data_IF_445372416800
#
_entry.id   IF_445372416800
#
_cell.length_a   1.000
_cell.length_b   1.000
_cell.length_c   1.000
_cell.angle_alpha   90.00
_cell.angle_beta   90.00
_cell.angle_gamma   90.00
#
_symmetry.space_group_name_H-M   'P 1'
#
loop_
_entity.id
_entity.type
_entity.pdbx_description
1 polymer ?
#
# COMPACT_ATOMS: atom_id res chain seq x y z
N UNK A 1 -0.08 -0.77 16.00
CA UNK A 1 1.24 -1.59 15.47
C UNK A 1 2.08 -2.07 16.67
N UNK A 2 2.53 -3.06 16.02
CA UNK A 2 3.69 -3.88 16.81
C UNK A 2 4.85 -3.54 16.50
N UNK A 3 5.93 -2.82 17.10
CA UNK A 3 7.54 -2.92 17.01
C UNK A 3 8.18 -4.11 17.50
N UNK A 4 8.95 -4.91 16.63
CA UNK A 4 9.25 -6.32 17.37
C UNK A 4 10.89 -5.64 17.75
N UNK A 5 11.01 -6.06 18.92
CA UNK A 5 11.97 -6.26 19.21
C UNK A 5 12.79 -7.20 19.22
N UNK A 6 14.24 -6.68 18.03
CA UNK A 6 15.37 -7.74 17.23
C UNK A 6 15.95 -7.92 18.20
N UNK A 7 15.95 -9.38 19.37
CA UNK A 7 17.18 -10.06 19.43
C UNK A 7 17.51 -11.50 19.17
N UNK A 8 18.09 -11.66 18.40
CA UNK A 8 18.76 -12.85 17.82
C UNK A 8 18.03 -13.89 16.97
N UNK A 9 18.59 -13.99 15.35
CA UNK A 9 19.19 -14.86 15.18
C UNK A 9 19.86 -14.76 13.56
N UNK A 10 21.27 -14.87 13.79
CA UNK A 10 22.19 -14.86 12.69
C UNK A 10 21.41 -16.14 11.31
N UNK A 11 21.23 -15.89 10.50
CA UNK A 11 21.11 -17.03 9.53
C UNK A 11 21.28 -16.45 7.96
N UNK A 12 22.36 -17.41 7.76
CA UNK A 12 23.07 -17.26 6.26
C UNK A 12 23.01 -16.58 5.07
N UNK A 13 23.47 -15.96 4.79
CA UNK A 13 23.98 -15.25 3.27
C UNK A 13 23.83 -16.33 1.95
N UNK A 14 22.65 -15.86 1.16
CA UNK A 14 23.35 -16.45 -0.23
C UNK A 14 23.50 -15.11 -0.91
N UNK A 15 25.24 -15.67 -1.43
CA UNK A 15 25.58 -14.47 -2.43
C UNK A 15 25.23 -15.51 -3.93
N UNK A 16 24.66 -14.63 -4.70
CA UNK A 16 24.21 -14.84 -6.23
C UNK A 16 25.22 -13.50 -6.98
N UNK A 17 25.85 -14.79 -8.09
CA UNK A 17 26.88 -14.04 -8.41
C UNK A 17 26.18 -13.10 -9.97
N UNK A 18 26.76 -12.24 -10.01
CA UNK A 18 26.92 -10.88 -11.00
C UNK A 18 26.80 -11.31 -12.89
N UNK A 19 25.97 -12.23 -13.29
CA UNK A 19 25.97 -12.36 -14.84
C UNK A 19 25.24 -13.22 -15.74
N UNK A 20 24.06 -12.09 -15.73
CA UNK A 20 23.19 -12.08 -16.64
C UNK A 20 22.52 -10.79 -16.96
N UNK A 21 23.09 -9.98 -17.15
CA UNK A 21 22.77 -8.53 -17.79
C UNK A 21 22.64 -8.49 -19.31
N UNK A 22 23.10 -9.74 -20.03
CA UNK A 22 23.20 -9.96 -21.30
C UNK A 22 21.80 -10.38 -22.03
N UNK A 23 21.27 -11.24 -21.44
CA UNK A 23 20.58 -11.86 -21.86
C UNK A 23 18.91 -11.09 -21.83
N UNK A 24 18.71 -10.21 -20.49
CA UNK A 24 17.09 -9.88 -20.04
C UNK A 24 16.98 -8.37 -21.72
N UNK A 25 17.86 -8.04 -22.13
CA UNK A 25 17.68 -7.21 -23.43
C UNK A 25 17.29 -7.64 -24.38
N UNK A 26 17.14 -9.00 -24.86
CA UNK A 26 16.74 -9.50 -25.78
C UNK A 26 15.31 -10.28 -25.53
N UNK A 27 14.71 -10.33 -24.59
CA UNK A 27 13.89 -10.86 -24.35
C UNK A 27 12.78 -9.35 -23.91
N UNK A 28 13.06 -8.30 -23.84
CA UNK A 28 12.14 -6.97 -24.12
C UNK A 28 11.85 -6.97 -25.57
N UNK A 29 12.73 -7.00 -26.24
CA UNK A 29 12.43 -6.53 -27.65
C UNK A 29 11.29 -7.51 -28.39
N UNK A 30 11.56 -9.05 -27.97
CA UNK A 30 10.64 -9.81 -28.36
C UNK A 30 9.29 -9.77 -27.49
N UNK A 31 9.29 -9.34 -26.25
CA UNK A 31 7.65 -9.02 -25.52
C UNK A 31 6.74 -7.78 -26.05
N UNK A 32 7.97 -6.82 -26.58
CA UNK A 32 6.99 -5.38 -27.44
C UNK A 32 6.91 -6.19 -28.46
N UNK A 33 7.36 -6.67 -29.05
CA UNK A 33 7.23 -7.53 -30.64
C UNK A 33 5.82 -8.59 -30.71
N UNK A 34 6.00 -9.34 -29.92
CA UNK A 34 4.65 -10.16 -29.65
C UNK A 34 3.32 -9.30 -28.76
N UNK A 35 3.76 -8.46 -28.24
CA UNK A 35 2.68 -7.66 -27.71
C UNK A 35 1.53 -6.75 -28.87
N UNK A 36 2.41 -6.25 -29.82
CA UNK A 36 1.99 -6.07 -31.51
C UNK A 36 1.22 -6.99 -32.22
N UNK A 37 2.23 -7.96 -32.02
CA UNK A 37 1.67 -9.18 -32.66
C UNK A 37 0.16 -9.81 -32.01
N UNK A 38 -0.05 -9.77 -30.93
CA UNK A 38 -0.97 -10.00 -30.14
C UNK A 38 -2.41 -8.91 -30.51
N UNK A 39 -2.11 -7.95 -30.11
CA UNK A 39 -2.89 -6.72 -30.42
C UNK A 39 -3.77 -7.13 -32.70
N UNK A 40 -2.85 -7.53 -33.12
CA UNK A 40 -3.28 -7.42 -34.37
C UNK A 40 -3.60 -8.75 -34.43
N UNK A 41 -3.59 -10.01 -33.30
CA UNK A 41 -4.52 -11.25 -33.60
C UNK A 41 -5.69 -11.13 -32.63
N UNK A 42 -5.69 -9.86 -32.37
CA UNK A 42 -7.17 -9.59 -31.41
C UNK A 42 -7.96 -8.90 -32.51
N UNK A 43 -7.33 -8.12 -33.51
CA UNK A 43 -8.00 -7.18 -34.21
C UNK A 43 -8.98 -7.97 -35.31
N UNK A 44 -7.96 -9.32 -35.78
CA UNK A 44 -8.55 -10.25 -36.39
C UNK A 44 -9.81 -11.03 -35.85
N UNK A 45 -9.71 -11.70 -34.67
CA UNK A 45 -10.27 -12.23 -33.78
C UNK A 45 -11.96 -11.34 -33.73
N UNK A 46 -12.09 -9.85 -33.66
CA UNK A 46 -13.03 -9.18 -34.08
C UNK A 46 -13.95 -9.05 -35.21
N UNK A 47 -13.32 -9.46 -36.21
CA UNK A 47 -13.41 -9.21 -37.69
C UNK A 47 -14.55 -10.59 -37.66
N UNK A 48 -16.04 -10.25 -38.11
CA UNK A 48 -16.63 -11.34 -38.26
C UNK A 48 -16.29 -11.59 -39.52
N UNK A 49 -16.06 -13.38 -39.22
CA UNK A 49 -15.62 -14.13 -40.58
C UNK A 49 -16.89 -14.82 -40.41
N UNK A 50 -17.27 -15.81 -42.02
CA UNK A 50 -18.66 -15.90 -42.46
C UNK A 50 -18.45 -17.08 -41.65
N UNK A 51 -19.87 -17.62 -41.32
CA UNK A 51 -20.75 -18.76 -41.03
C UNK A 51 -20.21 -20.19 -41.50
N UNK A 52 -19.19 -21.40 -41.45
CA UNK A 52 -18.98 -21.93 -42.26
C UNK A 52 -17.87 -22.70 -41.89
N UNK A 53 -17.11 -22.76 -41.02
CA UNK A 53 -15.82 -23.52 -40.37
C UNK A 53 -15.24 -24.30 -39.12
N UNK A 54 -16.92 -23.88 -38.76
CA UNK A 54 -16.66 -23.88 -36.96
C UNK A 54 -17.17 -26.02 -36.14
N UNK A 55 -17.20 -26.79 -37.66
CA UNK A 55 -17.05 -28.05 -37.08
C UNK A 55 -16.10 -29.28 -37.18
N UNK A 56 -15.45 -29.08 -37.16
CA UNK A 56 -14.14 -30.08 -37.40
C UNK A 56 -13.04 -29.50 -35.98
N UNK A 57 -13.11 -29.31 -34.89
CA UNK A 57 -12.41 -30.04 -33.88
C UNK A 57 -12.93 -29.85 -32.49
N UNK A 58 -13.59 -31.08 -32.28
CA UNK A 58 -13.32 -31.00 -30.80
C UNK A 58 -13.42 -32.28 -30.29
N UNK A 59 -11.76 -32.77 -30.12
CA UNK A 59 -11.13 -33.60 -29.44
C UNK A 59 -9.54 -33.21 -28.86
N UNK A 60 -9.68 -33.24 -27.85
CA UNK A 60 -8.40 -32.93 -26.52
C UNK A 60 -7.61 -31.88 -27.10
N UNK A 61 -7.30 -30.70 -26.67
CA UNK A 61 -6.59 -29.60 -26.93
C UNK A 61 -7.43 -28.44 -27.56
N UNK A 62 -7.86 -27.77 -26.95
CA UNK A 62 -7.86 -25.83 -27.48
C UNK A 62 -6.70 -25.61 -28.34
N UNK A 63 -7.12 -24.55 -29.49
CA UNK A 63 -6.32 -24.03 -29.60
C UNK A 63 -4.88 -23.36 -29.04
N UNK A 64 -4.25 -23.84 -28.89
CA UNK A 64 -3.03 -23.04 -28.14
C UNK A 64 -2.92 -21.39 -28.05
N UNK A 65 -3.59 -20.61 -28.77
CA UNK A 65 -3.94 -19.69 -28.74
C UNK A 65 -4.95 -19.16 -27.97
N UNK A 66 -6.11 -19.98 -27.19
CA UNK A 66 -7.12 -19.85 -26.48
C UNK A 66 -6.43 -20.29 -24.94
N UNK A 67 -5.68 -20.88 -25.00
CA UNK A 67 -4.93 -20.71 -23.50
C UNK A 67 -3.62 -19.90 -23.44
N UNK A 68 -3.43 -19.41 -24.56
CA UNK A 68 -2.45 -17.88 -24.73
C UNK A 68 -3.42 -17.22 -23.98
N UNK A 69 -5.00 -16.77 -24.29
CA UNK A 69 -6.20 -15.88 -24.29
C UNK A 69 -6.31 -16.30 -22.59
N UNK A 70 -6.83 -17.58 -22.36
CA UNK A 70 -6.72 -17.57 -21.11
C UNK A 70 -5.41 -17.48 -20.11
N UNK A 71 -4.78 -17.78 -20.52
CA UNK A 71 -2.95 -17.28 -19.56
C UNK A 71 -3.47 -15.69 -19.48
N UNK A 72 -3.41 -14.95 -20.71
CA UNK A 72 -3.04 -13.61 -21.00
C UNK A 72 -4.59 -12.82 -19.96
N UNK A 73 -6.03 -13.72 -19.83
CA UNK A 73 -6.53 -13.03 -18.88
C UNK A 73 -6.50 -13.84 -17.55
N UNK A 74 -5.87 -14.25 -17.16
CA UNK A 74 -5.28 -14.51 -15.75
C UNK A 74 -4.18 -13.68 -15.38
N UNK A 75 -3.73 -12.44 -16.04
CA UNK A 75 -3.06 -11.36 -15.34
C UNK A 75 -3.40 -10.10 -15.07
N UNK A 76 -4.89 -10.16 -14.85
CA UNK A 76 -5.05 -8.89 -13.83
C UNK A 76 -4.97 -9.09 -13.00
N UNK A 77 -4.13 -8.52 -11.99
CA UNK A 77 -3.88 -8.97 -10.52
C UNK A 77 -5.14 -8.36 -9.97
N UNK A 78 -5.25 -6.79 -9.82
CA UNK A 78 -7.26 -6.20 -9.22
C UNK A 78 -7.45 -5.07 -10.40
N UNK A 79 -8.62 -5.76 -9.94
CA UNK A 79 -9.66 -4.76 -10.76
C UNK A 79 -9.50 -3.47 -10.19
N UNK A 80 -10.00 -3.15 -8.98
CA UNK A 80 -9.69 -2.07 -7.90
C UNK A 80 -9.03 -2.25 -6.88
N UNK A 81 -8.37 -0.49 -6.82
CA UNK A 81 -7.16 -0.62 -5.37
C UNK A 81 -8.32 0.52 -4.86
N UNK A 82 -8.54 0.56 -3.89
CA UNK A 82 -8.56 1.43 -2.54
C UNK A 82 -7.26 1.95 -1.50
N UNK A 83 -6.90 3.16 -2.01
CA UNK A 83 -5.35 4.07 -1.00
C UNK A 83 -6.15 4.00 0.31
N UNK A 84 -5.61 3.99 1.45
CA UNK A 84 -5.70 3.89 2.44
C UNK A 84 -4.76 5.35 3.07
N UNK A 85 -5.37 6.81 3.24
CA UNK A 85 -4.29 7.78 3.75
C UNK A 85 -4.72 8.23 5.20
N UNK A 86 -4.24 7.18 5.78
CA UNK A 86 -4.74 7.44 7.33
C UNK A 86 -4.43 8.66 8.30
N UNK A 87 -3.18 9.06 7.78
CA UNK A 87 -1.91 10.11 8.91
C UNK A 87 -1.12 11.01 8.14
N UNK A 88 -1.90 11.48 6.95
CA UNK A 88 -1.03 12.08 6.08
C UNK A 88 -1.56 13.64 6.39
N UNK A 89 -2.42 13.94 7.32
CA UNK A 89 -3.00 15.50 7.98
C UNK A 89 -2.23 15.99 9.52
N UNK A 90 -2.89 17.00 9.44
CA UNK A 90 -2.31 17.85 10.63
C UNK A 90 -3.97 18.56 11.12
N UNK A 91 -5.11 18.21 10.50
CA UNK A 91 -5.97 19.26 10.87
C UNK A 91 -6.85 18.48 12.35
N UNK A 92 -7.10 19.98 12.77
CA UNK A 92 -7.97 19.82 14.46
C UNK A 92 -6.74 19.62 15.41
N UNK A 93 -5.52 19.53 14.85
CA UNK A 93 -4.63 19.71 15.74
C UNK A 93 -4.51 20.79 16.50
N UNK A 94 -4.43 22.19 16.00
CA UNK A 94 -4.37 23.13 16.51
C UNK A 94 -5.89 23.45 17.66
N UNK A 95 -6.73 23.28 17.26
CA UNK A 95 -8.25 23.12 17.39
C UNK A 95 -8.75 22.56 19.37
N UNK A 96 -8.52 23.77 19.88
CA UNK A 96 -8.49 23.29 21.53
C UNK A 96 -9.80 22.69 21.83
N UNK A 97 -10.71 23.04 21.17
CA UNK A 97 -12.00 21.66 20.97
C UNK A 97 -11.86 20.22 20.75
N UNK A 98 -10.92 20.27 20.27
CA UNK A 98 -10.41 18.93 19.46
C UNK A 98 -9.01 17.88 19.95
N UNK A 99 -8.27 18.57 19.82
CA UNK A 99 -6.85 18.32 20.47
C UNK A 99 -6.34 17.96 21.81
N UNK A 100 -6.96 19.01 22.57
CA UNK A 100 -6.10 18.76 23.87
C UNK A 100 -4.70 18.64 24.43
N UNK A 101 -4.18 18.68 23.64
CA UNK A 101 -2.65 18.29 23.64
C UNK A 101 -2.01 19.61 23.96
N UNK A 102 -1.21 19.23 24.78
CA UNK A 102 -0.02 20.85 25.61
C UNK A 102 0.59 20.68 24.25
N UNK A 103 0.29 22.02 23.29
CA UNK A 103 1.10 21.52 21.62
C UNK A 103 2.05 22.82 22.08
N UNK A 104 3.57 22.50 22.41
CA UNK A 104 4.72 22.89 22.56
C UNK A 104 5.45 22.88 21.89
N UNK A 105 6.79 23.76 21.32
CA UNK A 105 8.00 23.25 20.35
C UNK A 105 8.13 22.12 20.50
N UNK A 106 8.59 21.19 21.50
CA UNK A 106 9.00 19.73 21.56
C UNK A 106 8.12 19.10 21.02
N UNK A 107 6.92 18.69 21.89
CA UNK A 107 5.69 18.31 21.26
C UNK A 107 5.45 18.57 19.88
N UNK A 108 5.43 19.57 18.76
CA UNK A 108 5.79 19.30 17.53
C UNK A 108 7.05 19.05 16.80
N UNK A 109 8.14 19.48 17.34
CA UNK A 109 9.72 18.30 16.99
C UNK A 109 9.83 17.26 17.05
N UNK A 110 9.22 16.80 18.01
CA UNK A 110 9.69 15.05 18.74
C UNK A 110 8.42 13.94 17.92
N UNK A 111 6.99 14.95 18.76
CA UNK A 111 6.00 14.13 17.66
C UNK A 111 5.45 14.23 16.54
N UNK A 112 5.21 15.45 16.62
CA UNK A 112 3.60 15.78 15.70
C UNK A 112 4.73 15.64 13.82
N UNK A 113 5.82 16.16 13.96
CA UNK A 113 7.18 16.52 12.51
C UNK A 113 7.75 14.95 12.65
N UNK A 114 7.89 14.37 13.36
CA UNK A 114 8.45 12.84 13.37
C UNK A 114 7.18 11.94 13.13
N UNK A 115 6.10 12.02 13.34
CA UNK A 115 5.08 10.99 13.34
C UNK A 115 3.81 10.70 12.11
N UNK A 116 3.89 12.31 11.98
CA UNK A 116 3.27 12.38 10.59
C UNK A 116 3.45 12.04 9.56
N UNK A 117 2.79 11.65 8.47
CA UNK A 117 3.11 11.24 7.42
C UNK A 117 2.91 12.16 6.24
N UNK A 118 3.84 12.47 6.67
CA UNK A 118 3.87 13.83 5.45
C UNK A 118 4.24 13.91 3.60
N UNK A 119 2.93 14.49 3.11
CA UNK A 119 3.28 14.02 1.89
C UNK A 119 2.85 12.80 1.24
N UNK A 120 2.62 11.85 2.46
CA UNK A 120 1.82 11.11 1.82
C UNK A 120 0.73 10.58 0.30
N UNK A 121 -0.55 11.54 0.96
CA UNK A 121 -0.94 11.93 -0.30
C UNK A 121 -0.48 12.70 -1.33
N UNK A 122 0.44 12.84 -1.81
CA UNK A 122 1.21 13.51 -2.65
C UNK A 122 2.11 12.16 -3.54
N UNK A 123 2.43 11.48 -2.64
CA UNK A 123 3.40 10.51 -2.76
C UNK A 123 2.52 9.29 -4.00
N UNK A 124 1.58 9.00 -3.02
CA UNK A 124 0.85 7.77 -3.63
C UNK A 124 -0.65 8.31 -4.67
N UNK A 125 -0.68 9.90 -5.36
CA UNK A 125 -1.41 10.12 -5.61
C UNK A 125 -0.84 10.26 -7.41
N UNK A 126 0.29 9.42 -7.64
CA UNK A 126 0.74 9.59 -8.92
C UNK A 126 -0.22 9.27 -10.32
N UNK A 127 -0.64 8.21 -10.18
CA UNK A 127 -1.75 7.59 -11.07
C UNK A 127 -3.11 7.53 -10.70
N UNK A 128 -3.47 8.66 -12.07
CA UNK A 128 -4.92 8.60 -12.32
C UNK A 128 -5.50 7.69 -13.18
N UNK A 129 -6.76 6.98 -12.45
CA UNK A 129 -6.96 5.49 -12.86
C UNK A 129 -8.60 5.85 -12.38
N UNK A 130 -9.52 4.96 -13.13
CA UNK A 130 -10.66 4.92 -12.41
C UNK A 130 -11.36 3.59 -11.76
N UNK A 131 -10.02 3.17 -11.59
CA UNK A 131 -10.00 1.79 -10.89
C UNK A 131 -9.41 2.08 -9.26
N UNK A 132 -8.69 3.15 -9.24
CA UNK A 132 -8.03 3.55 -7.97
C UNK A 132 -8.83 4.75 -6.94
N UNK A 133 -9.59 4.14 -6.06
CA UNK A 133 -10.26 4.72 -4.99
C UNK A 133 -9.06 4.94 -4.05
N UNK A 134 -9.37 7.04 -3.37
CA UNK A 134 -8.88 7.68 -2.07
C UNK A 134 -9.94 7.35 -0.78
N UNK A 135 -9.43 6.72 -0.15
CA UNK A 135 -10.26 7.12 1.12
C UNK A 135 -8.96 7.96 2.01
N UNK A 136 -8.91 9.58 2.03
CA UNK A 136 -8.27 9.54 3.25
C UNK A 136 -8.79 10.42 4.65
N UNK A 137 -8.27 10.25 5.29
CA UNK A 137 -9.00 10.61 6.99
C UNK A 137 -8.41 12.16 7.18
N UNK A 138 -9.29 13.16 7.12
CA UNK A 138 -8.70 14.09 7.15
C UNK A 138 -8.30 15.18 8.25
N UNK A 139 -8.27 14.54 9.53
CA UNK A 139 -7.74 15.09 10.74
C UNK A 139 -6.37 13.97 11.17
N UNK A 140 -5.33 14.61 11.86
CA UNK A 140 -4.47 14.42 12.68
C UNK A 140 -4.11 13.07 13.00
N UNK A 141 -3.42 12.00 13.19
CA UNK A 141 -3.25 10.77 14.20
C UNK A 141 -3.49 11.32 15.16
N UNK A 142 -3.15 12.43 15.31
CA UNK A 142 -2.85 12.89 17.02
C UNK A 142 -4.47 13.42 17.41
N UNK A 143 -5.45 13.28 16.52
CA UNK A 143 -6.68 13.88 16.97
C UNK A 143 -7.67 12.31 16.86
N UNK A 144 -7.78 11.39 16.06
CA UNK A 144 -8.18 10.23 16.36
C UNK A 144 -7.26 9.65 15.55
N UNK A 145 -6.89 8.34 15.77
CA UNK A 145 -5.70 7.30 14.67
C UNK A 145 -6.50 6.36 14.16
N UNK A 146 -7.15 6.55 12.98
CA UNK A 146 -7.93 6.20 11.66
C UNK A 146 -7.57 4.68 11.32
N UNK A 147 -6.07 3.89 11.82
CA UNK A 147 -6.06 3.03 11.54
C UNK A 147 -5.93 1.99 12.90
N UNK A 148 -6.29 2.46 14.17
CA UNK A 148 -6.02 1.63 15.22
C UNK A 148 -7.58 0.76 15.14
N UNK A 149 -7.64 -0.56 15.61
CA UNK A 149 -8.08 -1.20 15.68
C UNK A 149 -9.10 -1.44 16.85
N UNK A 150 -10.42 -1.56 16.86
CA UNK A 150 -11.48 -1.65 18.01
C UNK A 150 -10.85 -2.75 19.30
N UNK A 151 -10.50 -2.45 20.18
CA UNK A 151 -9.93 -3.17 20.88
C UNK A 151 -8.41 -3.43 20.93
N UNK A 152 -7.55 -2.66 20.06
CA UNK A 152 -5.96 -2.52 20.21
C UNK A 152 -5.21 -2.69 21.50
N UNK A 153 -4.41 -3.12 21.20
CA UNK A 153 -3.26 -3.55 22.31
C UNK A 153 -3.08 -2.16 22.36
N UNK A 154 -2.77 -1.71 21.59
CA UNK A 154 -2.06 -0.18 22.05
C UNK A 154 -3.11 0.68 22.92
N UNK A 155 -4.20 0.44 23.17
CA UNK A 155 -5.25 1.20 23.81
C UNK A 155 -4.97 1.01 25.86
N UNK A 156 -4.11 -0.22 25.80
CA UNK A 156 -3.56 -0.37 27.02
C UNK A 156 -2.59 0.72 27.65
N UNK A 157 -1.70 1.29 26.63
CA UNK A 157 -0.94 2.75 26.45
C UNK A 157 -1.25 3.84 26.72
N UNK A 158 -2.36 3.89 26.76
CA UNK A 158 -3.48 5.14 26.12
C UNK A 158 -3.21 5.47 24.37
N UNK A 159 -2.43 4.41 23.92
CA UNK A 159 -2.32 5.02 21.79
C UNK A 159 -3.05 4.08 21.43
N UNK A 160 -4.52 4.08 21.49
CA UNK A 160 -5.94 3.49 20.82
C UNK A 160 -5.79 4.20 19.59
N UNK A 161 -7.57 4.22 19.72
CA UNK A 161 -8.00 5.07 18.49
C UNK A 161 -7.80 6.40 18.78
N UNK A 162 -8.08 6.88 20.12
CA UNK A 162 -7.86 7.80 20.47
C UNK A 162 -6.79 8.47 21.31
N UNK A 163 -5.89 8.52 21.18
CA UNK A 163 -4.80 8.64 22.00
C UNK A 163 -4.89 9.78 23.25
N UNK A 164 -4.87 9.00 24.41
CA UNK A 164 -4.82 9.87 25.69
C UNK A 164 -2.63 10.13 26.42
N UNK A 165 -2.36 9.36 26.00
CA UNK A 165 -0.85 9.06 26.07
C UNK A 165 0.42 9.56 24.44
N UNK A 166 1.33 9.68 24.40
CA UNK A 166 1.98 9.19 23.19
C UNK A 166 3.24 10.10 23.37
N UNK A 167 4.48 9.52 23.75
CA UNK A 167 5.95 9.20 24.26
C UNK A 167 5.66 9.80 25.72
N UNK A 168 6.01 10.84 26.13
CA UNK A 168 6.21 11.43 28.05
C UNK A 168 4.65 12.86 27.65
N UNK A 169 4.33 12.63 26.86
CA UNK A 169 3.03 13.88 26.51
C UNK A 169 1.63 12.74 26.61
N UNK A 170 0.68 13.95 27.24
CA UNK A 170 -0.58 13.13 27.88
C UNK A 170 -1.57 14.48 27.12
N UNK A 171 -2.93 13.72 27.13
CA UNK A 171 -4.06 14.63 27.10
C UNK A 171 -5.37 14.18 27.95
N UNK A 172 -6.29 14.84 28.54
CA UNK A 172 -6.90 14.86 29.09
C UNK A 172 -8.70 14.86 28.38
N UNK A 173 -9.03 14.17 27.94
CA UNK A 173 -9.94 14.15 26.93
C UNK A 173 -11.54 13.73 27.94
N UNK A 174 -12.50 15.22 27.93
CA UNK A 174 -13.55 14.28 28.25
C UNK A 174 -14.50 13.51 27.66
N UNK A 175 -15.50 13.10 28.44
CA UNK A 175 -15.84 11.70 28.07
C UNK A 175 -16.76 11.98 26.67
N UNK A 176 -17.46 12.85 26.99
CA UNK A 176 -18.47 13.46 25.46
C UNK A 176 -17.64 13.98 24.61
N UNK A 177 -16.59 14.29 24.93
CA UNK A 177 -15.71 14.51 23.55
C UNK A 177 -14.96 12.90 22.94
N UNK A 178 -14.77 12.15 23.80
CA UNK A 178 -13.95 11.07 23.26
C UNK A 178 -15.28 10.51 22.63
N UNK A 179 -16.41 10.21 22.75
CA UNK A 179 -17.50 9.49 22.01
C UNK A 179 -17.36 10.45 20.92
N UNK A 180 -17.20 11.15 20.45
CA UNK A 180 -18.17 12.37 19.09
C UNK A 180 -16.03 11.93 18.27
N UNK A 181 -14.67 11.94 19.13
CA UNK A 181 -13.75 11.48 18.49
C UNK A 181 -13.76 10.22 17.63
N UNK A 182 -14.43 9.00 18.44
CA UNK A 182 -14.96 7.83 18.03
C UNK A 182 -15.76 7.35 17.12
N UNK A 183 -16.52 8.54 17.18
CA UNK A 183 -17.49 8.91 15.20
C UNK A 183 -16.57 9.02 14.18
N UNK A 184 -15.78 9.63 14.50
CA UNK A 184 -14.54 10.24 13.17
C UNK A 184 -13.74 9.37 12.93
N UNK A 185 -13.46 7.86 13.63
CA UNK A 185 -13.05 6.96 13.14
C UNK A 185 -14.01 6.02 12.08
N UNK A 186 -15.40 5.42 13.35
CA UNK A 186 -16.36 5.06 12.87
C UNK A 186 -16.85 5.62 10.94
N UNK A 187 -16.50 6.86 11.08
CA UNK A 187 -16.94 7.15 9.55
C UNK A 187 -15.76 7.32 8.42
N UNK A 188 -14.71 6.74 8.96
CA UNK A 188 -12.94 6.28 8.24
C UNK A 188 -13.25 5.22 8.01
N UNK A 189 -13.75 4.28 9.08
CA UNK A 189 -13.77 2.93 8.74
C UNK A 189 -15.33 2.28 7.38
N UNK A 190 -16.29 3.29 7.68
CA UNK A 190 -17.50 3.15 6.88
C UNK A 190 -17.05 3.91 5.44
N UNK A 191 -16.36 4.99 4.95
CA UNK A 191 -15.82 4.96 3.81
C UNK A 191 -14.69 4.05 3.45
N UNK A 192 -14.21 3.10 4.00
CA UNK A 192 -13.49 2.46 3.51
C UNK A 192 -14.19 1.22 2.68
N UNK A 193 -15.14 1.08 4.08
CA UNK A 193 -16.15 0.02 3.15
C UNK A 193 -17.02 0.18 2.16
N UNK A 194 -17.34 1.50 1.97
CA UNK A 194 -18.15 1.67 1.14
C UNK A 194 -17.07 1.99 -0.33
N UNK A 195 -15.45 2.04 -0.13
CA UNK A 195 -14.54 2.14 -1.58
C UNK A 195 -14.08 0.99 -2.00
N UNK A 196 -14.41 -0.51 -0.89
CA UNK A 196 -13.85 -1.68 -1.22
C UNK A 196 -14.74 -2.66 -1.63
N UNK A 197 -14.92 -3.19 -2.67
CA UNK A 197 -15.58 -4.16 -3.66
C UNK A 197 -14.93 -5.39 -3.16
N UNK A 198 -15.69 -6.43 -3.67
CA UNK A 198 -15.06 -8.15 -3.85
C UNK A 198 -13.84 -8.15 -4.81
N UNK A 199 -12.78 -8.84 -3.90
CA UNK A 199 -11.65 -8.84 -4.77
C UNK A 199 -10.52 -7.73 -5.30
N UNK A 200 -10.88 -6.44 -4.54
CA UNK A 200 -10.33 -5.21 -4.14
C UNK A 200 -8.97 -5.42 -3.62
N UNK A 201 -7.96 -4.42 -4.30
CA UNK A 201 -6.81 -4.83 -3.10
C UNK A 201 -6.67 -2.99 -2.46
N UNK A 202 -7.33 -2.96 -0.88
CA UNK A 202 -6.67 -2.46 -0.04
C UNK A 202 -5.14 -1.89 0.08
N UNK A 203 -4.69 -0.73 -0.66
CA UNK A 203 -3.62 -0.57 0.00
C UNK A 203 -3.12 0.43 1.21
N UNK A 204 -2.64 0.04 1.69
CA UNK A 204 -2.14 0.89 3.10
C UNK A 204 -1.31 2.38 3.30
N UNK A 205 -1.61 3.35 3.42
CA UNK A 205 -0.19 3.92 2.11
C UNK A 205 0.20 5.08 3.64
N UNK A 206 1.00 4.63 4.29
CA UNK A 206 2.04 5.32 4.75
C UNK A 206 3.72 5.78 4.73
N UNK A 207 4.61 6.30 5.86
CA UNK A 207 5.64 6.57 6.21
C UNK A 207 5.96 6.62 7.74
N UNK A 208 6.84 6.27 7.72
CA UNK A 208 7.93 5.95 8.79
C UNK A 208 8.94 6.99 9.38
N UNK A 209 9.24 7.14 10.62
CA UNK A 209 10.52 8.08 10.69
C UNK A 209 11.88 6.89 10.27
N UNK A 210 12.88 8.35 9.86
CA UNK A 210 14.56 7.59 9.05
C UNK A 210 14.94 7.10 10.55
N UNK A 211 15.24 7.77 11.47
CA UNK A 211 16.13 6.98 12.87
C UNK A 211 14.92 5.73 13.08
N UNK A 212 13.93 4.88 12.46
CA UNK A 212 13.32 4.32 13.14
C UNK A 212 14.05 2.36 12.63
N UNK A 213 14.52 2.25 11.26
CA UNK A 213 14.90 1.67 11.14
C UNK A 213 15.81 1.97 9.34
N UNK A 214 16.84 1.11 8.94
CA UNK A 214 17.45 1.41 7.86
C UNK A 214 16.97 0.86 6.42
N UNK A 215 15.91 0.32 6.70
CA UNK A 215 14.77 0.31 5.85
C UNK A 215 14.54 1.21 4.87
N UNK A 216 13.68 1.30 3.69
CA UNK A 216 13.46 1.90 2.93
C UNK A 216 12.17 1.98 2.32
N UNK A 217 11.92 1.01 2.13
CA UNK A 217 10.20 0.29 1.86
C UNK A 217 10.07 -0.72 2.58
N UNK A 218 8.84 -0.57 3.60
CA UNK A 218 8.28 -1.69 4.33
C UNK A 218 7.40 -2.15 3.19
N UNK A 219 7.10 -3.42 3.13
CA UNK A 219 5.92 -4.16 2.77
C UNK A 219 4.96 -4.59 3.66
N UNK A 220 3.58 -4.80 4.30
CA UNK A 220 3.52 -5.28 5.22
C UNK A 220 1.99 -5.48 5.32
N UNK A 221 1.68 -6.93 5.88
CA UNK A 221 0.42 -7.74 5.28
C UNK A 221 0.21 -8.59 6.65
N UNK A 222 -1.08 -8.64 6.68
CA UNK A 222 -1.80 -9.76 7.75
C UNK A 222 -1.40 -11.30 7.34
N UNK A 223 -1.10 -12.35 8.22
CA UNK A 223 -1.02 -13.50 8.19
C UNK A 223 -2.70 -14.11 8.40
N UNK A 224 -3.81 -13.60 7.64
CA UNK A 224 -5.37 -14.35 7.79
C UNK A 224 -5.54 -13.99 6.39
N UNK A 225 -6.78 -14.29 6.13
CA UNK A 225 -8.08 -14.04 4.97
C UNK A 225 -7.64 -13.05 4.23
N UNK A 226 -6.77 -12.06 4.31
CA UNK A 226 -6.77 -10.50 3.78
C UNK A 226 -5.18 -10.71 2.77
N UNK A 227 -4.54 -11.80 3.12
CA UNK A 227 -3.04 -12.01 2.86
C UNK A 227 -3.22 -11.61 0.87
N UNK A 228 -2.55 -10.96 0.61
CA UNK A 228 -2.18 -11.26 -1.06
C UNK A 228 -1.62 -12.32 -0.73
N UNK A 229 -1.55 -12.97 -2.26
CA UNK A 229 -1.08 -14.39 -2.83
C UNK A 229 0.50 -14.20 -2.69
N UNK A 230 1.26 -14.96 -2.65
CA UNK A 230 3.16 -14.69 -2.63
C UNK A 230 3.44 -14.45 -3.67
N UNK A 231 2.93 -14.54 -4.91
CA UNK A 231 3.23 -14.01 -5.82
C UNK A 231 3.15 -12.40 -6.39
N UNK A 232 2.08 -11.74 -5.94
CA UNK A 232 2.02 -10.43 -5.23
C UNK A 232 2.92 -9.91 -4.22
N UNK A 233 3.27 -10.20 -2.97
CA UNK A 233 4.05 -10.30 -2.59
C UNK A 233 5.66 -9.83 -2.68
N UNK A 234 5.61 -11.15 -3.17
CA UNK A 234 7.25 -11.17 -3.54
C UNK A 234 7.27 -9.46 -5.27
N UNK A 235 6.11 -9.36 -6.00
CA UNK A 235 5.79 -8.70 -7.26
C UNK A 235 6.42 -7.68 -6.44
N UNK A 236 5.78 -7.11 -5.26
CA UNK A 236 5.68 -5.83 -4.45
C UNK A 236 7.46 -6.12 -4.16
N UNK A 237 8.26 -6.65 -3.33
CA UNK A 237 9.38 -6.96 -3.02
C UNK A 237 10.58 -6.45 -3.97
N UNK A 238 9.83 -7.01 -5.39
CA UNK A 238 10.99 -7.04 -6.20
C UNK A 238 10.90 -5.87 -7.04
N UNK A 239 9.95 -5.13 -7.18
CA UNK A 239 9.19 -4.23 -7.76
C UNK A 239 10.38 -2.59 -7.58
N UNK A 240 10.40 -2.87 -6.11
CA UNK A 240 10.98 -1.75 -5.11
C UNK A 240 12.67 -2.39 -4.72
N UNK A 241 13.13 -3.48 -5.02
CA UNK A 241 14.56 -3.79 -4.61
C UNK A 241 15.28 -3.57 -6.34
N UNK A 242 14.62 -3.92 -7.29
CA UNK A 242 14.88 -3.63 -8.65
C UNK A 242 15.54 -2.47 -8.82
N UNK A 243 14.40 -1.09 -8.00
CA UNK A 243 15.11 0.32 -8.32
C UNK A 243 16.02 0.80 -7.12
N UNK A 244 16.32 -0.34 -6.53
CA UNK A 244 18.06 0.28 -5.45
C UNK A 244 17.20 0.26 -3.90
N UNK A 245 15.82 0.01 -3.89
CA UNK A 245 15.35 0.14 -2.47
C UNK A 245 15.99 -0.90 -1.28
N UNK A 246 16.05 -0.64 -0.25
CA UNK A 246 16.40 -1.87 0.53
C UNK A 246 15.01 -1.78 1.16
N UNK A 247 14.26 -3.03 0.83
CA UNK A 247 12.65 -3.87 1.04
C UNK A 247 12.76 -4.51 2.12
N UNK A 248 12.25 -3.94 3.74
CA UNK A 248 11.87 -5.42 4.29
C UNK A 248 10.13 -5.62 4.46
N UNK A 249 10.04 -6.94 4.55
CA UNK A 249 8.73 -7.57 5.02
C UNK A 249 8.14 -7.87 6.00
N UNK A 250 7.15 -7.32 6.66
CA UNK A 250 6.85 -7.12 7.83
C UNK A 250 7.77 -6.83 9.11
N UNK A 251 8.88 -5.77 8.13
CA UNK A 251 9.61 -4.79 9.50
C UNK A 251 10.27 -3.94 8.55
N UNK A 252 9.81 -2.57 9.39
CA UNK A 252 9.84 -2.69 10.39
C UNK A 252 8.32 -2.62 11.26
N UNK A 253 7.56 -2.32 10.23
CA UNK A 253 6.30 -2.56 10.87
C UNK A 253 5.44 -3.67 10.10
N UNK A 254 4.33 -4.56 10.76
CA UNK A 254 3.50 -5.73 10.09
C UNK A 254 1.98 -5.39 10.42
N UNK A 255 1.41 -5.93 9.33
CA UNK A 255 -0.15 -5.54 9.34
C UNK A 255 -0.37 -5.26 8.12
N UNK A 256 -1.50 -4.95 8.05
CA UNK A 256 -2.25 -3.80 7.05
C UNK A 256 -3.24 -3.54 7.65
N UNK A 257 -4.24 -2.56 7.13
CA UNK A 257 -5.90 -2.26 7.79
C UNK A 257 -6.48 -2.86 7.15
N UNK A 258 -7.59 -3.35 8.10
CA UNK A 258 -8.37 -4.62 7.73
C UNK A 258 -9.74 -4.15 8.05
N UNK A 259 -10.79 -3.26 7.49
CA UNK A 259 -11.97 -2.84 7.82
C UNK A 259 -13.08 -4.17 7.57
N UNK A 260 -13.78 -4.35 8.69
CA UNK A 260 -14.83 -5.91 8.58
C UNK A 260 -15.63 -5.46 6.95
N UNK A 261 -15.80 -6.54 6.28
CA UNK A 261 -17.25 -6.63 5.17
C UNK A 261 -17.63 -7.77 5.03
N UNK A 262 -18.42 -7.72 4.30
CA UNK A 262 -19.41 -8.90 4.03
C UNK A 262 -18.41 -9.59 3.09
N UNK A 263 -17.44 -8.76 2.12
CA UNK A 263 -16.60 -10.06 1.06
C UNK A 263 -15.23 -10.02 1.32
N UNK A 264 -14.88 -10.75 0.79
CA UNK A 264 -13.05 -10.89 0.92
C UNK A 264 -12.56 -9.82 0.01
N UNK A 265 -11.49 -9.40 0.21
CA UNK A 265 -10.58 -8.27 -0.21
C UNK A 265 -9.32 -8.55 0.45
N UNK A 266 -8.38 -8.49 -0.68
CA UNK A 266 -6.68 -8.46 -0.11
C UNK A 266 -6.57 -6.78 0.71
N UNK A 267 -5.43 -6.54 1.45
CA UNK A 267 -4.78 -5.98 2.19
C UNK A 267 -3.30 -6.16 2.13
N UNK A 268 -2.66 -4.53 1.71
CA UNK A 268 -1.39 -4.95 1.91
C UNK A 268 -0.62 -2.95 2.14
N UNK A 269 -0.07 -2.93 2.82
CA UNK A 269 0.85 -1.87 3.18
C UNK A 269 1.48 -1.35 3.05
N UNK A 270 1.91 -0.27 2.77
CA UNK A 270 3.20 0.29 1.53
C UNK A 270 3.40 1.29 2.95
N UNK A 271 4.61 0.82 3.39
CA UNK A 271 5.70 2.18 4.11
C UNK A 271 6.80 2.67 4.03
N UNK A 272 6.56 3.88 3.68
CA UNK A 272 8.03 4.46 3.19
C UNK A 272 9.02 5.31 4.39
N UNK A 273 9.80 4.89 4.00
CA UNK A 273 10.82 5.76 5.09
C UNK A 273 10.96 6.87 4.59
N UNK A 274 10.88 8.15 5.56
CA UNK A 274 10.63 9.28 5.48
C UNK A 274 12.26 10.45 4.51
N UNK A 275 13.50 9.53 4.92
CA UNK A 275 14.67 9.72 4.79
C UNK A 275 14.38 9.65 3.00
N UNK A 276 13.60 8.62 2.06
CA UNK A 276 13.60 8.83 0.99
C UNK A 276 13.11 9.62 -0.20
N UNK A 277 12.51 10.35 0.39
CA UNK A 277 11.61 11.34 -0.26
C UNK A 277 12.11 13.09 0.65
N UNK A 278 12.04 12.84 1.86
CA UNK A 278 12.16 14.12 2.44
C UNK A 278 13.65 14.45 2.80
N UNK A 279 13.94 15.86 2.39
CA UNK A 279 15.26 16.64 3.18
C UNK A 279 16.27 16.49 4.78
N UNK A 280 16.77 16.10 4.67
CA UNK A 280 17.26 15.41 5.85
C UNK A 280 17.20 16.50 6.98
N UNK A 281 16.38 16.16 8.05
CA UNK A 281 15.93 16.90 8.99
C UNK A 281 14.71 17.87 8.74
N UNK A 282 14.36 17.68 7.82
CA UNK A 282 12.89 18.58 7.30
C UNK A 282 11.61 17.77 6.69
N UNK A 283 10.53 18.25 6.69
CA UNK A 283 10.00 17.87 6.20
C UNK A 283 9.66 18.50 4.63
N UNK A 284 10.61 19.04 4.07
CA UNK A 284 10.29 19.42 2.65
C UNK A 284 10.79 18.20 1.34
N UNK A 285 9.53 18.00 0.35
CA UNK A 285 9.93 17.26 -0.41
C UNK A 285 11.43 17.55 -0.82
N UNK A 286 11.91 16.21 -1.65
CA UNK A 286 13.21 15.98 -2.29
C UNK A 286 12.74 15.05 -3.27
N UNK A 287 13.24 16.13 -4.43
CA UNK A 287 13.19 15.22 -6.31
C UNK A 287 13.86 13.48 -6.08
N UNK A 288 13.54 12.75 -6.10
CA UNK A 288 13.91 11.37 -5.49
C UNK A 288 13.48 10.25 -6.56
N UNK A 289 12.28 10.29 -7.14
CA UNK A 289 11.43 9.60 -8.04
C UNK A 289 10.80 8.25 -7.57
N UNK A 290 10.36 8.58 -5.92
CA UNK A 290 10.32 7.79 -5.12
C UNK A 290 9.12 7.91 -5.62
N UNK A 291 7.65 8.93 -6.10
CA UNK A 291 6.56 8.82 -6.59
C UNK A 291 6.42 8.10 -7.99
N UNK A 292 7.48 8.13 -8.84
CA UNK A 292 7.32 7.82 -9.94
C UNK A 292 7.19 6.53 -10.23
N UNK A 293 8.39 5.67 -8.79
CA UNK A 293 8.52 4.27 -8.05
C UNK A 293 7.05 3.69 -7.86
N UNK A 294 6.77 4.42 -7.11
CA UNK A 294 4.94 3.99 -6.73
C UNK A 294 3.75 4.00 -7.40
N UNK A 295 3.82 4.77 -8.19
CA UNK A 295 3.16 4.83 -9.66
C UNK A 295 3.44 3.79 -10.62
N UNK A 296 4.60 3.25 -10.83
CA UNK A 296 4.37 2.15 -11.25
C UNK A 296 4.39 0.91 -10.90
N UNK A 297 4.53 1.18 -9.37
CA UNK A 297 3.92 -0.28 -8.68
C UNK A 297 2.60 -0.70 -8.51
N UNK A 298 1.99 0.72 -8.70
CA UNK A 298 0.27 1.07 -8.76
C UNK A 298 -0.01 0.45 -10.07
N UNK A 299 0.61 1.07 -11.11
CA UNK A 299 0.47 0.16 -12.99
C UNK A 299 0.31 -1.09 -12.77
N UNK A 300 1.65 -1.60 -12.17
CA UNK A 300 1.52 -3.25 -11.98
C UNK A 300 0.58 -3.76 -11.40
N UNK A 301 0.09 -3.65 -10.19
CA UNK A 301 -0.94 -4.30 -9.50
C UNK A 301 -2.19 -3.99 -10.39
N UNK A 302 -2.51 -3.10 -10.88
CA UNK A 302 -3.30 -3.30 -11.87
C UNK A 302 -3.56 -4.00 -13.26
N UNK A 303 -2.65 -3.73 -14.01
CA UNK A 303 -2.37 -4.62 -15.67
C UNK A 303 -1.69 -6.51 -15.09
N UNK A 304 -0.93 -6.37 -13.73
CA UNK A 304 -0.72 -7.23 -13.91
C UNK A 304 0.88 -7.62 -14.50
N UNK A 305 1.67 -8.95 -14.55
CA UNK A 305 2.93 -8.57 -14.94
C UNK A 305 3.15 -9.24 -16.47
#
# INVERSE_FOLDING_TARGET
>A
MQVRNARGQLGNGYAHDAKTSSFNKFFDLFAVQWILLCNFAIDIASAELPFGYANRAVSHGGPVWMRIVEQLKLTKMYEHIVLNEPHASMEGLYDAEKSFWNIDADFLNNVVIKWTDWHTDYLFHGLQDSRIRTVRFPYSRFIVDAERLWNDPMESIGQGIVYKEFEDYRRDIPSDLEQHLLNLWHWHQDRLRQALQEGALLLDCHSFPDDLSDVDICIGYNEDWSKPSDDIIDMAVNHFMDRGYKVGVNYPYSNSETPDCDFGYHSLMLEVNKKTYLKPGSILLQDDGLRDDITAFQQRLLMGS
#
